data_IF_410088731521
#
_entry.id   IF_410088731521
#
_cell.length_a   1.000
_cell.length_b   1.000
_cell.length_c   1.000
_cell.angle_alpha   90.00
_cell.angle_beta   90.00
_cell.angle_gamma   90.00
#
_symmetry.space_group_name_H-M   'P 1'
#
loop_
_entity.id
_entity.type
_entity.pdbx_description
1 polymer ?
#
# COMPACT_ATOMS: atom_id res chain seq x y z
N UNK A 1 20.25 1.03 -17.01
CA UNK A 1 18.92 -0.48 -17.18
C UNK A 1 17.90 -0.15 -16.94
N UNK A 2 16.80 0.23 -17.59
CA UNK A 2 15.25 1.47 -17.18
C UNK A 2 14.32 0.02 -16.72
N UNK A 3 13.70 -0.13 -15.67
CA UNK A 3 13.24 -1.16 -15.71
C UNK A 3 11.94 -0.29 -16.73
N UNK A 4 11.07 -1.36 -16.75
CA UNK A 4 9.51 -0.49 -17.22
C UNK A 4 8.78 -1.71 -16.40
N UNK A 5 7.72 -0.97 -16.20
CA UNK A 5 6.39 -1.39 -15.69
C UNK A 5 5.05 -1.52 -16.55
N UNK A 6 4.89 -3.17 -16.76
CA UNK A 6 3.57 -2.96 -17.92
C UNK A 6 2.30 -2.63 -16.92
N UNK A 7 1.20 -1.73 -16.99
CA UNK A 7 -0.09 -1.38 -16.33
C UNK A 7 -0.96 -2.32 -17.14
N UNK A 8 -1.64 -2.70 -17.02
CA UNK A 8 -2.72 -3.13 -17.47
C UNK A 8 -4.16 -2.36 -16.97
N UNK A 9 -4.93 -2.21 -17.41
CA UNK A 9 -6.27 -1.39 -17.21
C UNK A 9 -7.10 -2.38 -17.83
N UNK A 10 -8.14 -2.81 -16.57
CA UNK A 10 -8.72 -3.79 -16.75
C UNK A 10 -10.55 -2.74 -17.17
N UNK A 11 -10.91 -2.74 -18.35
CA UNK A 11 -12.18 -1.84 -18.12
C UNK A 11 -13.54 -2.25 -17.92
N UNK A 12 -13.17 -1.94 -16.31
CA UNK A 12 -14.65 -2.65 -15.24
C UNK A 12 -14.78 -1.87 -14.04
N UNK A 13 -15.12 -0.30 -14.77
CA UNK A 13 -15.45 0.56 -13.85
C UNK A 13 -16.45 1.72 -14.29
N UNK A 14 -17.78 2.49 -13.95
CA UNK A 14 -18.38 2.38 -14.74
C UNK A 14 -18.34 3.96 -15.52
N UNK A 15 -17.66 4.32 -15.73
CA UNK A 15 -17.71 5.80 -15.99
C UNK A 15 -16.48 6.23 -16.56
N UNK A 16 -15.30 5.24 -17.34
CA UNK A 16 -14.73 5.52 -17.95
C UNK A 16 -14.39 5.16 -19.00
N UNK A 17 -14.44 6.06 -20.20
CA UNK A 17 -14.06 5.58 -21.61
C UNK A 17 -12.79 5.26 -21.90
N UNK A 18 -12.54 3.99 -22.14
CA UNK A 18 -11.24 3.29 -22.52
C UNK A 18 -11.27 2.96 -23.86
N UNK A 19 -10.68 3.66 -24.83
CA UNK A 19 -10.20 3.34 -26.06
C UNK A 19 -9.44 1.56 -26.31
N UNK A 20 -9.46 0.41 -27.24
CA UNK A 20 -8.61 -0.56 -27.32
C UNK A 20 -7.42 -0.73 -26.70
N UNK A 21 -7.85 -1.66 -25.83
CA UNK A 21 -6.37 -2.19 -24.45
C UNK A 21 -5.33 -2.45 -25.24
N UNK A 22 -4.31 -1.26 -25.52
CA UNK A 22 -2.99 -1.63 -25.84
C UNK A 22 -2.06 -1.44 -24.47
N UNK A 23 -1.27 -2.70 -23.88
CA UNK A 23 -0.42 -2.24 -22.88
C UNK A 23 0.61 -0.81 -23.20
N UNK A 24 0.69 -0.25 -22.19
CA UNK A 24 1.67 1.22 -21.70
C UNK A 24 2.48 0.41 -21.21
N UNK A 25 3.80 0.64 -21.30
CA UNK A 25 5.03 0.82 -20.69
C UNK A 25 5.43 1.97 -20.12
N UNK A 26 5.51 1.76 -18.52
CA UNK A 26 5.32 2.84 -18.21
C UNK A 26 6.86 3.18 -17.37
N UNK A 27 8.00 4.24 -16.92
CA UNK A 27 8.69 4.06 -15.90
C UNK A 27 8.44 4.32 -14.71
N UNK A 28 9.10 3.00 -13.84
CA UNK A 28 8.37 2.66 -12.81
C UNK A 28 8.82 4.05 -11.65
N UNK A 29 9.85 4.76 -11.72
CA UNK A 29 9.54 5.60 -11.29
C UNK A 29 9.13 6.88 -11.49
N UNK A 30 8.42 7.33 -12.72
CA UNK A 30 7.40 8.17 -12.67
C UNK A 30 6.34 7.47 -12.56
N UNK A 31 6.12 6.42 -12.62
CA UNK A 31 5.12 5.57 -12.05
C UNK A 31 4.92 6.03 -10.73
N UNK A 32 5.75 6.06 -9.80
CA UNK A 32 5.80 5.65 -8.46
C UNK A 32 5.09 6.98 -8.20
N UNK A 33 6.20 7.76 -8.69
CA UNK A 33 5.99 9.75 -8.43
C UNK A 33 4.67 10.34 -8.34
N UNK A 34 4.11 9.51 -10.22
CA UNK A 34 2.50 10.19 -10.02
C UNK A 34 1.09 9.49 -8.74
N UNK A 35 1.64 7.78 -8.40
CA UNK A 35 0.86 7.34 -7.47
C UNK A 35 0.81 8.08 -6.78
N UNK A 36 2.12 8.23 -5.97
CA UNK A 36 2.31 9.35 -4.45
C UNK A 36 1.45 10.37 -4.51
N UNK A 37 1.76 11.87 -5.87
CA UNK A 37 1.27 12.60 -5.84
C UNK A 37 -0.68 12.30 -5.69
N UNK A 38 -0.89 11.21 -6.28
CA UNK A 38 -2.55 10.90 -6.02
C UNK A 38 -2.64 11.23 -4.73
N UNK A 39 -1.72 10.24 -3.78
CA UNK A 39 -2.73 9.76 -2.25
C UNK A 39 -1.82 11.41 -0.92
N UNK A 40 -1.29 11.59 -2.08
CA UNK A 40 -0.89 12.99 -1.46
C UNK A 40 -2.73 13.56 -1.21
N UNK A 41 -2.63 13.93 -2.16
CA UNK A 41 -3.85 14.96 -3.08
C UNK A 41 -5.42 14.04 -2.30
N UNK A 42 -4.92 13.11 -2.53
CA UNK A 42 -5.98 12.38 -1.37
C UNK A 42 -5.85 12.30 0.25
N UNK A 43 -4.96 12.85 1.10
CA UNK A 43 -5.04 13.58 1.81
C UNK A 43 -3.90 12.81 3.08
N UNK A 44 -3.05 12.11 2.41
CA UNK A 44 -2.29 11.53 3.47
C UNK A 44 -0.30 12.20 3.51
N UNK A 45 -0.32 11.61 4.51
CA UNK A 45 1.20 12.39 4.66
C UNK A 45 1.74 12.06 2.99
N UNK A 46 2.84 13.07 2.77
CA UNK A 46 3.76 12.59 1.43
C UNK A 46 4.36 11.55 1.85
N UNK A 47 5.31 11.02 3.50
CA UNK A 47 5.99 9.82 3.51
C UNK A 47 4.83 8.67 3.21
N UNK A 48 3.94 8.68 3.91
CA UNK A 48 2.95 7.46 4.19
C UNK A 48 2.59 7.40 2.34
N UNK A 49 2.36 8.36 1.34
CA UNK A 49 1.84 8.31 -0.16
C UNK A 49 2.74 7.91 -0.62
N UNK A 50 4.40 7.61 -0.11
CA UNK A 50 5.89 7.39 -0.88
C UNK A 50 5.19 5.75 -0.59
N UNK A 51 5.02 5.35 0.64
CA UNK A 51 5.30 4.09 0.77
C UNK A 51 4.16 3.22 -0.13
N UNK A 52 2.72 3.69 -0.11
CA UNK A 52 1.31 3.30 -0.57
C UNK A 52 1.96 3.37 -2.11
N UNK A 53 2.67 4.32 -2.90
CA UNK A 53 3.18 4.38 -4.24
C UNK A 53 4.16 3.35 -4.15
N UNK A 54 4.98 2.87 -3.45
CA UNK A 54 6.06 2.24 -3.78
C UNK A 54 5.65 0.61 -3.51
N UNK A 55 4.38 0.18 -2.68
CA UNK A 55 4.14 -1.14 -2.79
C UNK A 55 3.50 -1.49 -3.86
N UNK A 56 2.43 -0.80 -4.18
CA UNK A 56 2.02 -0.62 -5.73
C UNK A 56 2.80 -0.73 -6.70
N UNK A 57 3.97 -0.11 -7.15
CA UNK A 57 4.37 -0.05 -8.38
C UNK A 57 5.62 -1.69 -7.83
N UNK A 58 5.77 -1.90 -7.01
CA UNK A 58 6.81 -3.05 -6.62
C UNK A 58 5.72 -4.27 -6.88
N UNK A 59 4.53 -3.92 -6.96
CA UNK A 59 3.87 -5.40 -6.96
C UNK A 59 3.17 -5.15 -8.73
N UNK A 60 3.12 -4.31 -9.18
CA UNK A 60 3.16 -4.49 -10.73
C UNK A 60 4.57 -4.70 -11.66
N UNK A 61 5.77 -4.33 -11.23
CA UNK A 61 6.88 -4.61 -11.19
C UNK A 61 7.40 -6.29 -11.53
N UNK A 62 6.21 -6.87 -10.63
CA UNK A 62 6.05 -8.44 -10.21
C UNK A 62 5.38 -9.10 -11.07
N UNK A 63 4.51 -8.50 -11.72
CA UNK A 63 3.40 -9.14 -12.36
C UNK A 63 2.18 -9.22 -11.50
N UNK A 64 2.56 -8.65 -10.29
CA UNK A 64 1.24 -8.83 -9.54
C UNK A 64 -0.10 -7.45 -9.57
N UNK A 65 -0.16 -7.56 -11.16
CA UNK A 65 -1.05 -6.62 -10.92
C UNK A 65 -2.34 -6.21 -10.12
N UNK A 66 -2.91 -6.90 -9.96
CA UNK A 66 -4.12 -7.02 -9.26
C UNK A 66 -3.78 -6.51 -7.56
N UNK A 67 -2.72 -6.39 -7.57
CA UNK A 67 -2.27 -5.81 -6.40
C UNK A 67 -1.90 -4.78 -6.29
N UNK A 68 -1.59 -4.21 -7.66
CA UNK A 68 -0.78 -2.82 -7.93
C UNK A 68 -1.66 -1.39 -8.33
N UNK A 69 -1.41 -0.87 -9.04
CA UNK A 69 -1.88 0.72 -9.49
C UNK A 69 -3.49 0.51 -10.10
N UNK A 70 -3.98 -1.10 -10.59
CA UNK A 70 -5.12 -1.25 -10.63
C UNK A 70 -6.40 -0.62 -9.35
N UNK A 71 -5.71 -1.01 -8.24
CA UNK A 71 -6.43 -0.60 -7.03
C UNK A 71 -6.57 1.16 -6.84
N UNK A 72 -5.97 1.80 -7.03
CA UNK A 72 -6.02 3.34 -6.90
C UNK A 72 -7.63 3.66 -6.80
N UNK A 73 -8.07 3.35 -8.07
CA UNK A 73 -9.86 4.23 -7.84
C UNK A 73 -10.26 3.38 -6.50
N UNK A 74 -10.26 2.40 -6.34
CA UNK A 74 -11.21 1.33 -5.25
C UNK A 74 -10.80 2.11 -4.07
N UNK A 75 -9.42 2.33 -3.77
CA UNK A 75 -8.44 3.20 -2.78
C UNK A 75 -9.00 4.66 -2.12
N UNK A 76 -9.15 5.04 -3.69
CA UNK A 76 -9.55 6.75 -3.26
C UNK A 76 -11.62 6.53 -3.15
N UNK A 77 -12.04 5.88 -3.43
CA UNK A 77 -13.56 5.41 -3.04
C UNK A 77 -13.65 5.37 -1.32
N UNK A 78 -12.80 4.36 -1.09
CA UNK A 78 -12.41 3.94 0.38
C UNK A 78 -11.60 5.05 0.90
N UNK A 79 -11.44 5.89 0.37
CA UNK A 79 -11.15 7.49 1.56
C UNK A 79 -12.27 8.16 1.11
N UNK A 80 -12.85 8.42 0.13
CA UNK A 80 -14.06 8.96 0.05
C UNK A 80 -14.80 8.74 1.29
N UNK A 81 -15.64 7.46 1.27
CA UNK A 81 -16.28 6.55 1.77
C UNK A 81 -16.11 6.63 3.73
N UNK A 82 -14.82 7.13 3.92
CA UNK A 82 -14.23 6.73 5.20
C UNK A 82 -14.39 5.78 5.48
N UNK A 83 -13.61 4.15 4.75
CA UNK A 83 -13.32 3.24 5.02
C UNK A 83 -11.85 3.16 5.27
N UNK A 84 -11.33 3.64 4.44
CA UNK A 84 -9.79 4.05 4.34
C UNK A 84 -9.40 5.64 5.13
N UNK A 85 -9.14 5.32 6.23
CA UNK A 85 -8.38 6.20 7.24
C UNK A 85 -7.42 6.91 6.90
N UNK A 86 -7.17 8.39 5.81
CA UNK A 86 -5.60 9.02 5.56
C UNK A 86 -5.02 9.41 6.66
N UNK A 87 -6.03 10.01 8.53
CA UNK A 87 -5.18 10.24 9.05
C UNK A 87 -5.23 9.54 10.35
N UNK A 88 -4.70 8.39 10.62
CA UNK A 88 -5.19 7.54 11.24
C UNK A 88 -4.79 7.50 12.77
N UNK A 89 -5.43 7.15 14.16
CA UNK A 89 -4.77 7.20 15.01
C UNK A 89 -4.51 5.77 15.95
N UNK A 90 -3.14 5.67 15.00
CA UNK A 90 -2.55 4.04 15.19
C UNK A 90 -2.63 3.73 16.62
N UNK A 91 -2.60 2.55 17.38
CA UNK A 91 -2.55 2.44 18.89
C UNK A 91 -1.85 1.07 18.96
N UNK A 92 -0.85 1.44 19.90
CA UNK A 92 -0.29 0.09 20.31
C UNK A 92 -1.13 -0.75 21.59
N UNK A 93 -2.13 -1.56 21.19
CA UNK A 93 -2.80 -2.38 22.42
C UNK A 93 -2.08 -3.78 23.11
N UNK A 94 -0.66 -3.70 22.58
CA UNK A 94 -0.47 -4.80 23.87
C UNK A 94 1.09 -4.80 22.99
N UNK A 95 1.88 -4.97 23.77
CA UNK A 95 3.39 -5.00 23.70
C UNK A 95 4.47 -5.47 24.76
N UNK A 96 5.07 -6.36 23.91
CA UNK A 96 6.12 -7.57 24.84
C UNK A 96 7.51 -7.23 24.39
N UNK A 97 8.46 -8.20 24.40
CA UNK A 97 9.64 -8.37 23.97
C UNK A 97 9.56 -9.10 22.68
N UNK A 98 8.65 -9.97 22.36
CA UNK A 98 8.37 -10.40 20.98
C UNK A 98 7.32 -10.22 20.14
N UNK A 99 6.45 -9.48 20.79
CA UNK A 99 5.17 -9.29 19.96
C UNK A 99 4.73 -7.88 20.19
N UNK A 100 3.95 -7.81 19.21
CA UNK A 100 3.39 -6.15 18.90
C UNK A 100 1.77 -6.07 18.27
N UNK A 101 0.96 -5.71 18.90
CA UNK A 101 -0.68 -6.03 18.57
C UNK A 101 -1.13 -4.67 18.47
N UNK A 102 -1.27 -3.90 17.38
CA UNK A 102 -1.98 -2.63 16.79
C UNK A 102 -3.57 -3.00 16.29
N UNK A 103 -3.78 -1.64 16.36
CA UNK A 103 -5.56 -1.27 16.25
C UNK A 103 -4.67 -0.22 15.05
N UNK A 104 -4.99 -0.18 13.71
CA UNK A 104 -4.72 0.50 12.58
C UNK A 104 -5.62 1.62 12.47
N UNK A 105 -6.54 1.74 13.06
CA UNK A 105 -7.66 2.86 12.51
C UNK A 105 -8.02 3.27 11.69
N UNK A 106 -8.13 2.39 10.44
CA UNK A 106 -8.21 1.61 9.27
C UNK A 106 -6.97 2.93 8.35
N UNK A 107 -6.67 2.80 8.91
CA UNK A 107 -4.66 3.03 8.46
C UNK A 107 -4.74 2.37 6.81
N UNK A 108 -4.17 3.33 6.06
CA UNK A 108 -3.71 2.29 4.53
C UNK A 108 -2.78 1.76 4.88
N UNK A 109 -3.01 0.41 4.47
CA UNK A 109 -2.70 -0.80 4.79
C UNK A 109 -0.87 -1.17 4.65
N UNK A 110 -0.33 -0.54 3.56
CA UNK A 110 0.90 -0.86 2.92
C UNK A 110 1.81 0.65 4.25
N UNK A 111 1.09 1.16 4.70
CA UNK A 111 1.67 2.01 5.60
C UNK A 111 1.78 1.64 6.69
N UNK A 112 0.86 1.07 7.58
CA UNK A 112 0.60 0.50 8.84
C UNK A 112 1.21 -0.73 9.01
N UNK A 113 1.24 -1.36 8.07
CA UNK A 113 2.17 -2.78 7.68
C UNK A 113 3.41 -2.54 7.84
N UNK A 114 4.42 -1.44 6.88
CA UNK A 114 5.45 -1.54 6.94
C UNK A 114 5.67 -1.20 7.92
N UNK A 115 4.93 0.03 8.70
CA UNK A 115 5.79 0.43 10.20
C UNK A 115 6.10 -1.03 11.27
N UNK A 116 4.83 -1.68 11.16
CA UNK A 116 4.93 -2.97 12.18
C UNK A 116 5.69 -3.83 11.55
N UNK A 117 5.64 -3.99 10.67
CA UNK A 117 7.07 -4.64 9.95
C UNK A 117 8.33 -4.44 10.82
N UNK A 118 8.83 -3.26 10.19
CA UNK A 118 10.08 -2.51 10.91
C UNK A 118 10.29 -3.08 12.21
N UNK A 119 9.34 -2.53 12.99
CA UNK A 119 9.57 -2.83 14.94
C UNK A 119 9.02 -4.66 15.23
N UNK A 120 8.74 -5.18 14.21
CA UNK A 120 8.65 -6.49 14.70
C UNK A 120 10.03 -7.50 14.12
N UNK A 121 10.18 -6.93 12.99
CA UNK A 121 12.21 -7.44 12.45
C UNK A 121 13.14 -7.09 14.18
N UNK A 122 13.10 -5.98 13.91
CA UNK A 122 13.62 -5.11 15.93
C UNK A 122 13.58 -6.46 16.55
N UNK A 123 12.18 -6.63 17.18
CA UNK A 123 12.09 -7.33 17.83
C UNK A 123 12.61 -8.81 17.63
N UNK A 124 12.48 -9.41 16.62
CA UNK A 124 13.34 -10.61 16.04
C UNK A 124 14.85 -10.93 16.52
N UNK A 125 15.25 -9.70 16.16
CA UNK A 125 17.46 -8.97 16.23
C UNK A 125 17.00 -9.82 17.61
N UNK A 126 16.35 -8.89 18.60
CA UNK A 126 16.28 -8.65 20.15
C UNK A 126 16.43 -10.34 20.73
N UNK A 127 15.46 -10.91 20.84
CA UNK A 127 14.63 -11.85 20.93
C UNK A 127 14.25 -13.72 20.06
N UNK A 128 15.07 -13.60 19.12
CA UNK A 128 15.22 -14.38 17.93
C UNK A 128 13.23 -14.30 17.58
N UNK A 129 12.54 -13.85 17.88
CA UNK A 129 11.10 -13.88 17.33
C UNK A 129 10.68 -12.45 17.51
N UNK A 130 9.79 -12.24 16.39
CA UNK A 130 9.09 -11.20 16.39
C UNK A 130 7.67 -11.23 15.45
N UNK A 131 6.67 -11.01 16.41
CA UNK A 131 4.94 -10.93 15.73
C UNK A 131 4.06 -10.09 16.06
N UNK A 132 3.81 -9.72 14.83
CA UNK A 132 2.68 -8.63 14.42
C UNK A 132 1.73 -9.03 14.80
N UNK A 133 0.28 -8.87 15.73
CA UNK A 133 -0.89 -8.04 14.76
C UNK A 133 -1.36 -6.94 14.62
N UNK A 134 -2.29 -6.81 13.09
CA UNK A 134 -3.15 -6.07 13.34
C UNK A 134 -4.42 -5.99 13.19
N UNK A 135 -5.15 -5.29 13.61
CA UNK A 135 -6.65 -5.11 13.46
C UNK A 135 -7.35 -3.87 13.11
N UNK A 136 -8.12 -3.96 12.21
CA UNK A 136 -8.80 -2.59 11.79
C UNK A 136 -7.81 -2.17 10.67
N UNK A 137 -7.12 -2.78 9.75
CA UNK A 137 -6.50 -2.65 9.06
C UNK A 137 -7.02 -2.47 7.60
N UNK A 138 -6.75 -1.94 6.31
CA UNK A 138 -7.46 -1.79 5.30
C UNK A 138 -6.24 -2.90 4.15
N UNK A 139 -6.83 -2.69 3.18
CA UNK A 139 -6.04 -3.58 2.26
C UNK A 139 -4.62 -3.30 2.14
N UNK A 140 -3.31 -4.59 2.29
CA UNK A 140 -2.16 -4.44 2.47
C UNK A 140 -1.42 -4.24 0.88
N UNK A 141 -1.91 -4.06 -0.08
CA UNK A 141 -1.60 -4.62 -1.20
C UNK A 141 -0.30 -5.97 -1.47
N UNK A 142 0.11 -6.02 -2.48
CA UNK A 142 1.04 -7.56 -2.36
C UNK A 142 1.63 -7.77 -0.89
N UNK A 143 1.68 -8.75 -0.17
CA UNK A 143 2.15 -9.29 1.09
C UNK A 143 3.84 -9.75 0.77
N UNK A 144 3.73 -10.17 -0.07
CA UNK A 144 5.28 -10.28 -1.03
C UNK A 144 5.87 -9.59 -0.74
N UNK A 145 5.28 -8.00 -0.30
CA UNK A 145 6.44 -7.07 0.07
C UNK A 145 7.15 -6.84 1.22
N UNK A 146 6.55 -8.08 2.00
CA UNK A 146 6.72 -7.70 3.66
C UNK A 146 7.92 -8.86 4.32
N UNK A 147 8.02 -9.84 3.08
CA UNK A 147 8.69 -10.86 3.01
C UNK A 147 9.88 -11.01 2.98
#
# INVERSE_FOLDING_TARGET
MYSLCNVKMNAQTSNWRVSSISDVRINHESLRKFVANIFVKAGLAPDEANIEAEVLVWANLRGIDSHGVLRIPSYLDSIDTGLMNTRPDIKTIKETPAVLFVDADRAMGPVVTTEVMNRVTEKAKSVGIGWGLLRENTHQGAMGYYS
#
